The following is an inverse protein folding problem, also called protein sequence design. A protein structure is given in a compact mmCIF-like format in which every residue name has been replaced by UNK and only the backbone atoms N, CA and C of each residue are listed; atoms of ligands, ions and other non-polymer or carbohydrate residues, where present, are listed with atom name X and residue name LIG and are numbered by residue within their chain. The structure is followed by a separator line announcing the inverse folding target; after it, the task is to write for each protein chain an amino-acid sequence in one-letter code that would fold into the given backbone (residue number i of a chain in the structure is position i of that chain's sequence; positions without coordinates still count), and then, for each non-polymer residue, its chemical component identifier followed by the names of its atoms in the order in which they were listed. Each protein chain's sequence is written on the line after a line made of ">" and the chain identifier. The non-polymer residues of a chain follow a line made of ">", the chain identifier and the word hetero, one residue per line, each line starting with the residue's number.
data_IF_729974946935
#
_entry.id   IF_729974946935
#
_cell.length_a   1.000
_cell.length_b   1.000
_cell.length_c   1.000
_cell.angle_alpha   90.00
_cell.angle_beta   90.00
_cell.angle_gamma   90.00
#
_symmetry.space_group_name_H-M   'P 1'
#
loop_
_entity.id
_entity.type
_entity.pdbx_description
1 polymer ?
#
# COMPACT_ATOMS: atom_id res chain seq x y z
N UNK A 1 31.54 9.06 7.57
CA UNK A 1 31.32 8.35 8.22
C UNK A 1 32.30 7.28 8.68
N UNK A 2 33.59 7.30 8.14
CA UNK A 2 34.62 6.37 8.80
C UNK A 2 35.14 6.88 9.82
N UNK A 3 35.15 8.21 10.69
CA UNK A 3 36.37 8.21 12.22
C UNK A 3 34.73 7.53 13.14
N UNK A 4 33.70 7.41 13.15
CA UNK A 4 32.82 7.01 14.10
C UNK A 4 32.41 5.35 14.32
N UNK A 5 32.77 5.02 12.87
CA UNK A 5 32.91 3.46 12.61
C UNK A 5 34.06 2.67 13.06
N UNK A 6 35.35 3.80 12.86
CA UNK A 6 36.52 3.11 13.42
C UNK A 6 36.51 3.42 14.94
N UNK A 7 35.92 4.35 15.25
CA UNK A 7 35.55 4.17 16.89
C UNK A 7 34.70 3.48 17.72
N UNK A 8 33.80 2.70 16.82
CA UNK A 8 32.95 1.52 17.64
C UNK A 8 33.61 0.23 17.04
N UNK A 9 34.12 -0.13 16.27
CA UNK A 9 34.99 -1.25 15.58
C UNK A 9 36.16 -1.47 17.12
N UNK A 10 36.43 -0.41 17.70
CA UNK A 10 37.60 -0.58 18.89
C UNK A 10 39.08 -0.71 17.95
N UNK A 11 39.31 -0.14 16.53
CA UNK A 11 40.16 -0.12 16.10
C UNK A 11 40.90 1.26 16.66
N UNK A 12 40.13 2.45 17.04
CA UNK A 12 40.76 3.52 18.09
C UNK A 12 40.38 3.00 19.39
N UNK A 13 41.08 4.12 20.26
CA UNK A 13 41.37 4.11 21.90
C UNK A 13 40.60 6.14 21.90
N UNK A 14 39.05 6.13 22.18
CA UNK A 14 39.04 7.28 22.19
C UNK A 14 39.61 8.37 23.19
N UNK A 15 40.31 9.47 23.43
CA UNK A 15 41.03 10.06 24.35
C UNK A 15 40.23 10.81 25.03
N UNK A 16 40.34 10.18 26.21
CA UNK A 16 38.74 10.90 27.97
C UNK A 16 38.93 11.79 27.79
N UNK A 17 39.72 13.16 26.99
CA UNK A 17 38.34 14.25 26.83
C UNK A 17 37.71 14.24 25.54
N UNK A 18 38.21 13.56 24.52
CA UNK A 18 37.30 13.45 22.98
C UNK A 18 35.96 12.64 23.64
N UNK A 19 36.51 11.17 24.33
CA UNK A 19 35.30 10.50 24.76
C UNK A 19 33.72 10.93 25.38
N UNK A 20 34.07 12.00 25.86
CA UNK A 20 32.73 12.81 26.28
C UNK A 20 31.90 13.71 25.58
N UNK A 21 32.90 14.00 24.58
CA UNK A 21 32.32 14.86 23.27
C UNK A 21 31.18 13.79 22.11
N UNK A 22 32.03 12.42 22.16
CA UNK A 22 31.40 11.72 21.22
C UNK A 22 30.18 10.99 22.32
N UNK A 23 29.56 10.67 23.43
CA UNK A 23 28.74 10.49 23.96
C UNK A 23 27.48 11.53 23.82
N UNK A 24 28.10 12.69 24.33
CA UNK A 24 27.31 14.17 24.18
C UNK A 24 26.62 14.16 22.91
N UNK A 25 27.37 13.81 21.31
CA UNK A 25 27.16 14.12 20.21
C UNK A 25 26.64 12.54 20.12
N UNK A 26 26.39 11.77 20.64
CA UNK A 26 25.22 10.46 20.31
C UNK A 26 24.31 10.60 20.91
N UNK A 27 24.36 11.50 21.87
CA UNK A 27 23.06 11.30 22.90
C UNK A 27 22.39 12.36 22.07
N UNK A 28 23.16 13.47 21.74
CA UNK A 28 22.14 14.29 20.59
C UNK A 28 21.74 13.79 19.65
N UNK A 29 22.04 12.76 18.93
CA UNK A 29 22.28 11.72 17.71
C UNK A 29 20.83 11.04 17.87
N UNK A 30 20.80 10.56 18.94
CA UNK A 30 20.01 9.53 19.32
C UNK A 30 18.25 10.27 19.34
N UNK A 31 18.52 11.51 20.33
CA UNK A 31 17.47 12.32 20.12
C UNK A 31 16.92 13.25 19.36
N UNK A 32 17.81 13.59 18.44
CA UNK A 32 17.45 14.11 16.75
C UNK A 32 16.52 12.98 15.91
N UNK A 33 17.45 11.87 16.00
CA UNK A 33 16.23 10.50 15.41
C UNK A 33 15.12 10.25 15.45
N UNK A 34 15.11 10.37 17.25
CA UNK A 34 13.67 10.15 18.03
C UNK A 34 12.63 11.18 17.69
N UNK A 35 13.26 12.49 17.72
CA UNK A 35 12.43 13.73 17.47
C UNK A 35 11.82 13.65 15.88
N UNK A 36 12.51 13.29 14.78
CA UNK A 36 12.19 12.99 13.84
C UNK A 36 11.49 11.68 13.52
N UNK A 37 11.17 10.79 14.21
CA UNK A 37 10.77 9.69 13.93
C UNK A 37 9.31 10.08 14.39
N UNK A 38 9.07 10.76 15.51
CA UNK A 38 7.83 11.33 16.28
C UNK A 38 7.48 12.32 15.01
N UNK A 39 7.77 13.08 14.91
CA UNK A 39 7.53 14.31 13.75
C UNK A 39 6.87 13.42 12.16
N UNK A 40 7.46 12.73 11.91
CA UNK A 40 7.59 11.31 10.64
C UNK A 40 6.52 10.50 10.94
N UNK A 41 6.16 10.01 12.15
CA UNK A 41 4.62 9.25 12.53
C UNK A 41 3.45 9.90 12.41
N UNK A 42 3.53 11.08 13.39
CA UNK A 42 2.22 11.80 13.41
C UNK A 42 1.72 12.50 12.07
N UNK A 43 2.90 13.04 10.93
CA UNK A 43 2.39 13.56 9.88
C UNK A 43 1.73 12.71 8.84
N UNK A 44 2.74 11.13 8.98
CA UNK A 44 1.97 10.08 8.56
C UNK A 44 0.39 9.29 8.95
N UNK A 45 0.58 9.35 9.92
CA UNK A 45 -0.87 9.10 10.67
C UNK A 45 -2.26 10.03 10.12
N UNK A 46 -1.50 11.59 10.16
CA UNK A 46 -2.61 13.03 9.53
C UNK A 46 -2.80 12.41 8.35
N UNK A 47 -1.92 11.98 7.13
CA UNK A 47 -1.98 12.08 5.87
C UNK A 47 -2.87 10.55 5.75
N UNK A 48 -2.72 9.46 6.28
CA UNK A 48 -3.23 8.34 6.02
C UNK A 48 -4.38 8.41 6.26
N UNK A 49 -4.97 9.56 7.46
CA UNK A 49 -6.49 9.76 7.51
C UNK A 49 -7.27 10.74 6.75
N UNK A 50 -6.58 11.27 6.59
CA UNK A 50 -7.00 12.25 5.27
C UNK A 50 -7.11 11.25 4.03
N UNK A 51 -5.85 10.54 3.82
CA UNK A 51 -5.99 10.18 2.38
C UNK A 51 -7.06 9.01 2.16
N UNK A 52 -7.45 7.81 3.43
CA UNK A 52 -8.29 6.98 3.56
C UNK A 52 -9.60 8.03 3.69
N UNK A 53 -9.94 8.60 3.72
CA UNK A 53 -11.29 9.82 4.01
C UNK A 53 -11.50 10.44 2.05
N UNK A 54 -10.85 10.92 2.23
CA UNK A 54 -10.84 11.57 0.48
C UNK A 54 -11.46 10.18 -0.30
N UNK A 55 -10.55 8.89 -0.32
CA UNK A 55 -10.32 8.22 -1.03
C UNK A 55 -12.19 7.50 -1.13
N UNK A 56 -12.06 6.99 0.33
CA UNK A 56 -13.45 6.45 0.52
C UNK A 56 -14.73 7.59 0.27
N UNK A 57 -14.81 9.11 0.03
CA UNK A 57 -15.60 9.49 0.20
C UNK A 57 -16.63 9.62 -1.04
N UNK A 58 -16.23 9.55 -1.92
CA UNK A 58 -17.12 8.47 -3.38
C UNK A 58 -17.68 7.82 -3.50
N UNK A 59 -16.94 6.47 -2.52
CA UNK A 59 -17.08 5.50 -2.65
C UNK A 59 -18.69 5.24 -2.59
N UNK A 60 -19.43 3.75 -3.51
CA UNK A 60 -20.36 3.26 -3.44
C UNK A 60 -20.39 1.56 -3.50
N UNK A 61 -20.98 1.15 -2.06
CA UNK A 61 -20.66 0.00 -2.02
C UNK A 61 -21.34 -0.66 -3.16
N UNK A 62 -20.84 -1.74 -3.87
CA UNK A 62 -21.30 -2.51 -5.29
C UNK A 62 -21.35 -3.86 -4.81
N UNK A 63 -22.90 -4.72 -4.95
CA UNK A 63 -23.08 -5.69 -4.51
C UNK A 63 -23.75 -6.44 -5.49
N UNK A 64 -23.13 -7.69 -6.32
CA UNK A 64 -23.62 -8.05 -6.77
C UNK A 64 -24.40 -9.95 -6.59
N UNK A 65 -25.16 -10.01 -7.22
CA UNK A 65 -26.16 -11.94 -6.44
C UNK A 65 -25.06 -12.72 -7.81
N UNK A 66 -24.95 -14.38 -7.04
CA UNK A 66 -24.99 -15.22 -8.14
C UNK A 66 -25.97 -15.57 -8.98
N UNK A 67 -25.66 -15.40 -10.30
CA UNK A 67 -26.46 -15.16 -11.65
C UNK A 67 -26.43 -14.16 -12.33
N UNK A 68 -26.32 -13.06 -11.66
CA UNK A 68 -26.21 -11.59 -12.16
C UNK A 68 -25.37 -11.89 -13.54
N UNK A 69 -25.80 -11.28 -14.39
CA UNK A 69 -25.31 -10.69 -15.78
C UNK A 69 -24.57 -9.04 -15.57
N UNK A 70 -23.05 -9.47 -16.18
CA UNK A 70 -22.32 -7.83 -15.79
C UNK A 70 -21.37 -7.71 -17.03
N UNK A 71 -20.48 -6.79 -16.97
CA UNK A 71 -19.49 -6.36 -17.71
C UNK A 71 -18.27 -6.43 -16.59
N UNK A 72 -17.01 -6.94 -17.38
CA UNK A 72 -16.04 -7.02 -16.77
C UNK A 72 -15.27 -6.13 -17.65
N UNK A 73 -14.32 -5.23 -16.18
CA UNK A 73 -13.10 -4.27 -16.60
C UNK A 73 -12.00 -5.07 -17.26
N UNK A 74 -11.31 -5.32 -18.19
CA UNK A 74 -10.25 -6.28 -18.51
C UNK A 74 -9.01 -5.06 -19.46
N UNK A 75 -7.69 -5.72 -19.57
CA UNK A 75 -6.86 -4.79 -20.24
C UNK A 75 -6.84 -5.63 -21.90
N UNK A 76 -7.24 -4.38 -22.98
CA UNK A 76 -7.26 -4.75 -24.30
C UNK A 76 -6.07 -4.96 -24.95
N UNK A 77 -4.79 -4.34 -24.15
CA UNK A 77 -3.19 -4.39 -24.56
C UNK A 77 -2.66 -4.89 -23.74
N UNK A 78 -1.40 -5.08 -24.12
CA UNK A 78 -0.13 -5.00 -23.05
C UNK A 78 0.33 -3.61 -22.49
N UNK A 79 0.03 -2.81 -23.01
CA UNK A 79 -0.14 -1.41 -22.17
C UNK A 79 -1.31 -1.34 -20.61
N UNK A 80 -0.64 -1.29 -20.10
CA UNK A 80 -2.11 -1.30 -18.41
C UNK A 80 -2.84 -0.38 -18.39
N UNK A 81 -2.44 0.87 -19.26
CA UNK A 81 -3.48 2.35 -18.83
C UNK A 81 -5.03 2.11 -20.57
N UNK A 82 -5.30 0.51 -21.20
CA UNK A 82 -5.93 0.48 -21.69
C UNK A 82 -6.90 -1.00 -21.27
N UNK A 83 -8.09 -0.30 -20.68
CA UNK A 83 -8.51 -1.20 -20.50
C UNK A 83 -10.03 -1.40 -20.77
N UNK A 84 -10.77 -2.30 -20.87
CA UNK A 84 -11.90 -2.44 -21.77
C UNK A 84 -13.09 -3.25 -20.96
N UNK A 85 -14.19 -2.91 -21.18
CA UNK A 85 -15.49 -3.49 -20.38
C UNK A 85 -15.57 -4.17 -21.29
N UNK A 86 -15.81 -5.54 -21.20
CA UNK A 86 -16.07 -6.73 -21.90
C UNK A 86 -17.26 -8.00 -21.09
N UNK A 87 -18.45 -8.45 -21.90
CA UNK A 87 -19.40 -8.69 -21.79
C UNK A 87 -20.51 -8.97 -22.77
N UNK A 88 -21.97 -9.71 -22.24
CA UNK A 88 -22.32 -10.11 -20.65
C UNK A 88 -21.03 -11.42 -20.11
N UNK A 89 -20.90 -10.90 -18.73
CA UNK A 89 -20.69 -12.73 -18.06
C UNK A 89 -21.49 -12.89 -16.84
N UNK A 90 -21.21 -13.53 -16.61
CA UNK A 90 -22.23 -14.54 -15.76
C UNK A 90 -21.48 -14.33 -13.94
N UNK A 91 -22.06 -13.98 -12.99
CA UNK A 91 -21.44 -14.27 -11.79
C UNK A 91 -21.95 -15.22 -11.17
N UNK A 92 -20.79 -16.04 -10.93
CA UNK A 92 -21.12 -17.78 -10.48
C UNK A 92 -21.38 -18.08 -9.16
N UNK A 93 -20.03 -17.06 -8.34
CA UNK A 93 -19.70 -17.27 -6.87
C UNK A 93 -19.51 -15.47 -6.06
N UNK A 94 -19.80 -15.89 -4.82
CA UNK A 94 -19.41 -14.70 -4.11
C UNK A 94 -18.31 -15.32 -3.58
N UNK A 95 -17.32 -15.25 -3.56
CA UNK A 95 -15.90 -15.59 -2.79
C UNK A 95 -15.85 -14.57 -1.59
N UNK A 96 -15.46 -13.92 -1.82
CA UNK A 96 -15.21 -12.61 -0.43
C UNK A 96 -16.36 -11.65 -0.49
N UNK A 97 -15.98 -10.65 0.56
CA UNK A 97 -17.01 -9.30 0.65
C UNK A 97 -17.08 -8.61 -0.34
N UNK A 98 -15.69 -8.42 -1.38
CA UNK A 98 -15.35 -7.69 -2.67
C UNK A 98 -15.17 -8.21 -3.47
N UNK A 99 -14.90 -9.59 -3.42
CA UNK A 99 -14.81 -10.27 -4.91
C UNK A 99 -15.82 -11.74 -5.23
N UNK A 100 -15.55 -11.95 -6.14
CA UNK A 100 -16.36 -12.92 -6.98
C UNK A 100 -16.27 -13.74 -8.33
N UNK A 101 -16.10 -14.78 -8.59
CA UNK A 101 -16.09 -15.35 -9.68
C UNK A 101 -16.79 -15.62 -10.76
N UNK A 102 -16.84 -14.51 -11.52
CA UNK A 102 -17.23 -14.75 -13.31
C UNK A 102 -17.18 -15.58 -13.73
N UNK A 103 -17.94 -16.19 -14.94
CA UNK A 103 -17.74 -16.87 -15.96
C UNK A 103 -18.03 -16.01 -17.42
N UNK A 104 -17.37 -16.02 -18.10
CA UNK A 104 -17.35 -15.07 -19.81
C UNK A 104 -18.08 -16.44 -20.45
N UNK A 105 -18.91 -15.79 -21.80
CA UNK A 105 -18.79 -16.99 -22.52
C UNK A 105 -17.96 -17.82 -23.25
N UNK A 106 -17.07 -17.94 -22.92
CA UNK A 106 -15.71 -18.90 -23.36
C UNK A 106 -15.88 -19.86 -22.20
N UNK A 107 -16.86 -19.75 -21.29
CA UNK A 107 -16.37 -20.74 -19.91
C UNK A 107 -15.24 -20.77 -19.55
N UNK A 108 -14.49 -19.77 -19.71
CA UNK A 108 -13.61 -19.43 -18.56
C UNK A 108 -14.23 -18.77 -17.39
N UNK A 109 -13.71 -19.24 -16.18
CA UNK A 109 -14.09 -18.75 -14.82
C UNK A 109 -12.78 -17.55 -14.51
N UNK A 110 -12.97 -16.19 -13.80
CA UNK A 110 -12.06 -15.90 -13.24
C UNK A 110 -12.31 -15.07 -11.71
N UNK A 111 -11.77 -15.29 -11.11
CA UNK A 111 -11.59 -14.22 -9.40
C UNK A 111 -11.59 -12.63 -10.30
N UNK A 112 -12.30 -11.76 -9.54
CA UNK A 112 -12.32 -10.44 -10.02
C UNK A 112 -13.27 -9.78 -8.37
N UNK A 113 -12.15 -8.68 -8.62
CA UNK A 113 -13.38 -7.69 -7.81
C UNK A 113 -14.35 -6.45 -8.10
N UNK A 114 -15.17 -6.49 -7.18
CA UNK A 114 -16.49 -5.83 -7.89
C UNK A 114 -16.29 -4.98 -8.11
N UNK A 115 -15.21 -3.60 -8.38
CA UNK A 115 -14.94 -2.88 -8.75
C UNK A 115 -14.76 -2.81 -10.61
N UNK A 116 -14.44 -4.29 -10.91
CA UNK A 116 -14.08 -4.56 -11.96
C UNK A 116 -14.99 -5.12 -12.92
N UNK A 117 -16.17 -4.80 -12.21
CA UNK A 117 -17.64 -5.30 -12.68
C UNK A 117 -18.48 -3.90 -12.68
N UNK A 118 -19.86 -4.09 -13.50
CA UNK A 118 -20.31 -3.20 -13.93
C UNK A 118 -21.99 -4.15 -13.53
N UNK A 119 -22.82 -3.38 -13.31
CA UNK A 119 -24.42 -4.21 -13.97
C UNK A 119 -24.63 -4.00 -15.48
N UNK A 120 -24.83 -4.91 -16.50
CA UNK A 120 -25.46 -4.30 -17.47
C UNK A 120 -26.78 -3.30 -17.33
#
# INVERSE_FOLDING_TARGET
>A
MTILKEFWTGEREIPTSAARSVEEYLKQLQKKLQNAHEIASENSAKNQERMTSHYNLRSREKSFSVGDEVLILMPSSTHKLLMTWIGPAKVVKLTRPHSCLVQMEDGNTRELHVNKLRHL
#
